data_IF_515337648963
#
_entry.id   IF_515337648963
#
_cell.length_a   1.000
_cell.length_b   1.000
_cell.length_c   1.000
_cell.angle_alpha   90.00
_cell.angle_beta   90.00
_cell.angle_gamma   90.00
#
_symmetry.space_group_name_H-M   'P 1'
#
loop_
_entity.id
_entity.type
_entity.pdbx_description
1 polymer ?
#
# COMPACT_ATOMS: atom_id res chain seq x y z
N UNK A 1 14.33 24.32 19.02
CA UNK A 1 12.49 24.01 19.11
C UNK A 1 12.75 23.58 20.23
N UNK A 2 12.00 24.48 21.59
CA UNK A 2 12.23 24.51 22.61
C UNK A 2 10.85 23.28 23.13
N UNK A 3 10.39 22.88 21.90
CA UNK A 3 9.00 21.37 22.20
C UNK A 3 9.33 20.83 21.58
N UNK A 4 10.75 20.41 21.04
CA UNK A 4 11.31 19.39 21.01
C UNK A 4 12.39 18.78 21.84
N UNK A 5 12.61 19.83 22.52
CA UNK A 5 14.21 19.41 23.92
C UNK A 5 13.61 19.83 25.25
N UNK A 6 13.49 20.87 25.20
CA UNK A 6 12.98 20.83 26.52
C UNK A 6 11.09 21.13 26.99
N UNK A 7 10.47 21.33 26.32
CA UNK A 7 9.00 21.53 26.49
C UNK A 7 8.18 19.91 26.01
N UNK A 8 8.89 19.28 26.09
CA UNK A 8 8.27 17.39 25.94
C UNK A 8 7.27 17.10 26.25
N UNK A 9 5.83 16.66 25.81
CA UNK A 9 4.98 16.10 26.90
C UNK A 9 4.67 15.28 27.76
N UNK A 10 5.85 14.48 27.94
CA UNK A 10 6.41 13.16 29.24
C UNK A 10 6.93 14.03 30.25
N UNK A 11 8.39 14.36 29.43
CA UNK A 11 9.05 15.45 30.83
C UNK A 11 9.12 16.80 30.31
N UNK A 12 8.45 17.53 30.83
CA UNK A 12 9.02 18.83 30.48
C UNK A 12 10.26 19.13 31.70
N UNK A 13 11.15 20.01 31.07
CA UNK A 13 12.40 20.28 31.75
C UNK A 13 11.80 21.94 32.20
N UNK A 14 11.07 22.20 32.75
CA UNK A 14 10.47 23.48 33.37
C UNK A 14 11.76 24.02 33.79
N UNK A 15 12.48 23.68 35.01
CA UNK A 15 13.55 24.39 35.88
C UNK A 15 14.91 24.94 34.12
N UNK A 16 15.09 24.49 33.48
CA UNK A 16 15.56 25.02 32.25
C UNK A 16 15.30 25.62 31.47
N UNK A 17 13.90 25.46 30.95
CA UNK A 17 13.25 26.68 30.17
C UNK A 17 13.08 27.71 29.96
N UNK A 18 14.17 28.67 29.31
CA UNK A 18 14.31 30.17 29.30
C UNK A 18 12.96 30.96 29.39
N UNK A 19 11.89 30.23 29.41
CA UNK A 19 10.56 30.69 29.37
C UNK A 19 9.87 30.74 30.85
N UNK A 20 10.29 30.01 31.62
CA UNK A 20 9.64 29.32 32.66
C UNK A 20 8.80 30.48 33.97
N UNK A 21 9.30 31.63 33.43
CA UNK A 21 9.05 33.14 34.58
C UNK A 21 7.63 33.40 33.89
N UNK A 22 7.20 33.25 32.44
CA UNK A 22 6.38 33.61 31.74
C UNK A 22 5.48 32.36 31.41
N UNK A 23 5.70 31.46 32.12
CA UNK A 23 4.84 30.16 31.07
C UNK A 23 3.46 30.14 32.18
N UNK A 24 2.14 30.48 31.40
CA UNK A 24 1.29 30.21 32.62
C UNK A 24 1.14 28.41 32.86
N UNK A 25 1.44 27.39 32.21
CA UNK A 25 1.04 26.19 32.20
C UNK A 25 1.97 25.95 33.74
N UNK A 26 3.27 26.38 33.61
CA UNK A 26 4.30 26.26 34.62
C UNK A 26 3.71 26.85 36.21
N UNK A 27 3.07 28.22 35.78
CA UNK A 27 2.70 29.00 37.19
C UNK A 27 1.24 28.20 37.84
N UNK A 28 0.33 27.56 36.74
CA UNK A 28 -0.74 26.63 36.85
C UNK A 28 -0.60 25.35 37.84
N UNK A 29 0.82 24.67 37.37
CA UNK A 29 0.89 23.25 37.80
C UNK A 29 0.31 22.62 36.60
N UNK A 30 -0.40 22.80 35.77
CA UNK A 30 -0.49 22.42 34.37
C UNK A 30 0.08 21.86 33.11
N UNK A 31 1.42 21.63 33.41
CA UNK A 31 1.93 21.08 32.49
C UNK A 31 1.77 19.68 31.56
N UNK A 32 1.62 18.85 32.44
CA UNK A 32 1.29 17.33 32.02
C UNK A 32 -0.16 17.28 31.04
N UNK A 33 -0.93 18.28 31.16
CA UNK A 33 -1.84 18.62 30.72
C UNK A 33 -2.01 19.08 29.47
N UNK A 34 -1.46 19.82 29.21
CA UNK A 34 -0.46 20.58 28.19
C UNK A 34 0.37 19.67 26.97
N UNK A 35 0.28 20.18 25.92
CA UNK A 35 -0.91 19.96 24.87
C UNK A 35 -1.90 18.95 24.57
N UNK A 36 -3.27 19.86 24.74
CA UNK A 36 -4.56 18.88 24.88
C UNK A 36 -4.87 18.02 23.78
N UNK A 37 -4.49 16.80 24.28
CA UNK A 37 -4.81 15.79 23.07
C UNK A 37 -6.03 15.97 22.21
N UNK A 38 -5.70 16.15 20.93
CA UNK A 38 -6.83 16.34 20.26
C UNK A 38 -7.53 15.00 19.57
N UNK A 39 -8.87 14.78 19.98
CA UNK A 39 -9.68 13.64 19.86
C UNK A 39 -8.92 12.84 18.70
N UNK A 40 -8.89 11.48 18.46
CA UNK A 40 -8.07 11.03 17.24
C UNK A 40 -9.57 10.75 16.51
N UNK A 41 -9.42 11.51 15.39
CA UNK A 41 -10.56 11.37 13.74
C UNK A 41 -9.90 9.97 13.61
N UNK A 42 -10.90 8.92 13.00
CA UNK A 42 -11.24 8.02 12.67
C UNK A 42 -10.93 8.47 11.13
N UNK A 43 -9.91 7.97 10.60
CA UNK A 43 -9.39 8.15 9.07
C UNK A 43 -10.59 7.14 8.10
N UNK A 44 -10.78 7.93 7.17
CA UNK A 44 -11.74 7.70 6.16
C UNK A 44 -10.84 6.32 5.67
N UNK A 45 -12.35 5.18 5.67
CA UNK A 45 -11.89 3.75 5.31
C UNK A 45 -11.97 3.65 3.75
N UNK A 46 -11.58 3.30 2.87
CA UNK A 46 -11.83 3.23 1.54
C UNK A 46 -11.12 1.53 1.16
N UNK A 47 -11.80 1.02 0.10
CA UNK A 47 -10.97 -0.76 -0.09
C UNK A 47 -10.98 -0.68 -1.48
N UNK A 48 -10.17 -1.81 -1.86
CA UNK A 48 -10.18 -1.85 -3.41
C UNK A 48 -9.83 -3.53 -3.09
N UNK A 49 -10.37 -3.97 -4.93
CA UNK A 49 -9.94 -5.63 -5.42
C UNK A 49 -8.42 -5.17 -5.87
N UNK A 50 -7.24 -5.60 -5.67
CA UNK A 50 -6.09 -6.29 -6.76
C UNK A 50 -5.99 -7.68 -6.97
N UNK A 51 -6.34 -7.79 -8.39
CA UNK A 51 -5.75 -8.98 -8.94
C UNK A 51 -4.20 -9.19 -8.90
N UNK A 52 -3.73 -10.34 -8.95
CA UNK A 52 -2.66 -10.54 -9.28
C UNK A 52 -2.62 -11.72 -10.87
N UNK A 53 -2.94 -11.01 -11.85
CA UNK A 53 -3.06 -11.97 -12.73
C UNK A 53 -1.37 -11.97 -13.31
N UNK A 54 -1.38 -13.76 -12.74
CA UNK A 54 -0.43 -14.51 -13.13
C UNK A 54 0.08 -15.17 -14.09
N UNK A 55 0.73 -15.22 -15.18
CA UNK A 55 0.64 -16.21 -16.19
C UNK A 55 1.09 -18.02 -15.64
N UNK A 56 1.75 -18.78 -16.69
CA UNK A 56 2.22 -20.50 -16.86
C UNK A 56 4.13 -19.79 -16.17
N UNK A 57 4.28 -19.07 -16.57
CA UNK A 57 5.74 -18.55 -16.25
C UNK A 57 5.97 -17.97 -15.20
N UNK A 58 4.98 -17.60 -14.35
CA UNK A 58 4.92 -16.64 -13.04
C UNK A 58 5.56 -15.47 -12.90
N UNK A 59 5.21 -14.88 -14.66
CA UNK A 59 5.04 -13.55 -14.62
C UNK A 59 3.38 -12.82 -14.74
N UNK A 60 3.84 -11.60 -13.61
CA UNK A 60 2.37 -11.18 -12.89
C UNK A 60 2.15 -9.72 -13.49
N UNK A 61 1.38 -9.46 -14.44
CA UNK A 61 0.94 -8.25 -14.84
C UNK A 61 0.92 -6.97 -14.25
N UNK A 62 1.92 -5.50 -14.20
CA UNK A 62 2.30 -5.00 -13.61
C UNK A 62 1.64 -3.81 -14.17
N UNK A 63 0.95 -2.57 -13.81
CA UNK A 63 0.40 -1.32 -14.54
C UNK A 63 1.53 0.08 -13.42
N UNK A 64 2.11 1.18 -14.55
CA UNK A 64 2.63 2.23 -14.29
C UNK A 64 1.82 3.25 -14.07
N UNK A 65 1.58 3.54 -12.35
CA UNK A 65 0.59 4.47 -12.04
C UNK A 65 1.15 5.93 -12.72
N UNK A 66 0.39 6.86 -13.12
CA UNK A 66 0.12 8.29 -13.40
C UNK A 66 1.00 9.16 -12.45
N UNK A 67 1.93 9.75 -12.80
CA UNK A 67 3.66 10.44 -11.92
C UNK A 67 2.43 11.31 -10.76
N UNK A 68 1.22 11.50 -10.59
CA UNK A 68 0.05 12.07 -9.92
C UNK A 68 -0.02 11.19 -8.85
N UNK A 69 -0.69 11.21 -7.80
CA UNK A 69 -1.56 10.72 -7.06
C UNK A 69 -0.91 9.74 -6.16
N UNK A 70 -1.91 8.67 -6.06
CA UNK A 70 -1.41 7.87 -4.78
C UNK A 70 -0.68 6.71 -5.72
N UNK A 71 0.86 6.63 -4.81
CA UNK A 71 2.27 5.91 -5.43
C UNK A 71 2.79 6.66 -6.80
N UNK A 72 2.55 7.53 -7.37
CA UNK A 72 2.77 8.41 -8.65
C UNK A 72 4.17 7.54 -9.09
N UNK A 73 3.79 7.78 -9.90
CA UNK A 73 5.25 7.20 -11.09
C UNK A 73 5.66 5.79 -10.96
N UNK A 74 4.91 5.19 -9.64
CA UNK A 74 5.43 3.50 -9.06
C UNK A 74 4.67 2.71 -9.91
N UNK A 75 5.23 1.16 -10.04
CA UNK A 75 4.26 0.20 -10.54
C UNK A 75 3.77 -0.52 -9.21
N UNK A 76 2.68 -0.84 -10.06
CA UNK A 76 1.24 -1.27 -9.08
C UNK A 76 0.82 -2.42 -9.64
N UNK A 77 -0.38 -3.04 -9.13
CA UNK A 77 -1.06 -4.61 -9.59
C UNK A 77 -2.66 -3.52 -9.71
N UNK A 78 -3.50 -3.94 -11.12
CA UNK A 78 -4.36 -3.32 -11.11
C UNK A 78 -5.34 -2.76 -10.11
N UNK A 79 -6.01 -1.95 -10.19
CA UNK A 79 -7.20 -1.72 -8.63
C UNK A 79 -8.00 -1.50 -9.32
N UNK A 80 -9.55 -2.45 -9.05
CA UNK A 80 -10.64 -2.38 -9.22
C UNK A 80 -11.33 -2.36 -8.51
N UNK A 81 -12.57 -1.78 -8.22
CA UNK A 81 -13.21 -1.21 -7.43
C UNK A 81 -14.81 -2.11 -7.70
N UNK A 82 -15.02 -2.98 -8.60
CA UNK A 82 -15.33 -3.93 -8.47
C UNK A 82 -15.11 -5.58 -9.04
N UNK A 83 -16.00 -6.88 -8.58
CA UNK A 83 -15.60 -7.94 -9.35
C UNK A 83 -15.88 -7.66 -10.59
N UNK A 84 -16.77 -6.85 -11.20
CA UNK A 84 -17.06 -6.65 -12.76
C UNK A 84 -16.26 -6.13 -14.00
N UNK A 85 -15.59 -5.34 -13.11
CA UNK A 85 -14.09 -4.45 -13.96
C UNK A 85 -13.06 -5.47 -14.24
N UNK A 86 -13.04 -6.94 -13.45
CA UNK A 86 -12.02 -7.62 -14.00
C UNK A 86 -11.98 -8.00 -15.38
N UNK A 87 -13.21 -8.44 -15.79
CA UNK A 87 -14.06 -9.10 -17.17
C UNK A 87 -13.52 -8.01 -18.53
N UNK A 88 -13.27 -6.83 -18.14
CA UNK A 88 -13.17 -5.37 -19.01
C UNK A 88 -11.55 -5.66 -18.66
N UNK A 89 -11.19 -5.77 -17.80
CA UNK A 89 -9.20 -5.62 -17.75
C UNK A 89 -8.58 -7.01 -18.29
N UNK A 90 -9.15 -8.20 -18.35
CA UNK A 90 -8.79 -9.14 -19.06
C UNK A 90 -8.82 -9.23 -20.46
N UNK A 91 -10.40 -8.47 -20.78
CA UNK A 91 -10.74 -8.74 -22.49
C UNK A 91 -9.80 -7.05 -22.95
N UNK A 92 -9.02 -6.16 -22.19
CA UNK A 92 -8.53 -5.22 -22.79
C UNK A 92 -7.36 -5.66 -23.12
N UNK A 93 -6.34 -6.57 -22.70
CA UNK A 93 -5.09 -7.63 -23.00
C UNK A 93 -5.18 -9.07 -23.54
N UNK A 94 -6.45 -9.21 -23.43
CA UNK A 94 -6.03 -10.32 -24.32
C UNK A 94 -5.92 -11.46 -23.57
N UNK A 95 -6.42 -11.52 -22.67
CA UNK A 95 -6.25 -12.52 -21.15
C UNK A 95 -7.53 -13.19 -20.70
N UNK A 96 -6.74 -15.00 -20.82
CA UNK A 96 -8.17 -15.53 -20.21
C UNK A 96 -8.07 -16.23 -18.86
N UNK A 97 -8.67 -15.81 -18.10
CA UNK A 97 -8.79 -16.47 -16.72
C UNK A 97 -9.22 -18.10 -16.86
N UNK A 98 -8.43 -19.03 -15.88
CA UNK A 98 -8.39 -20.77 -15.71
C UNK A 98 -8.49 -20.40 -14.13
N UNK A 99 -8.37 -20.12 -13.61
CA UNK A 99 -8.21 -20.31 -11.40
C UNK A 99 -8.28 -18.91 -11.22
N UNK A 100 -8.88 -19.33 -10.16
CA UNK A 100 -8.82 -18.02 -9.08
C UNK A 100 -8.49 -18.54 -7.46
N UNK A 101 -8.10 -17.63 -6.82
CA UNK A 101 -7.89 -18.03 -5.27
C UNK A 101 -8.08 -16.79 -4.39
N UNK A 102 -8.32 -16.44 -3.24
CA UNK A 102 -8.21 -15.77 -2.49
C UNK A 102 -6.93 -15.46 -1.73
N UNK A 103 -6.10 -14.21 -1.74
CA UNK A 103 -4.97 -13.88 -0.69
C UNK A 103 -5.54 -13.17 0.51
N UNK A 104 -4.42 -13.43 1.51
CA UNK A 104 -4.66 -12.85 2.61
C UNK A 104 -4.63 -11.30 2.35
N UNK A 105 -5.98 -10.63 2.89
CA UNK A 105 -6.19 -9.23 2.50
C UNK A 105 -5.09 -8.34 3.36
N UNK A 106 -4.71 -6.99 3.05
CA UNK A 106 -3.36 -6.03 3.22
C UNK A 106 -4.23 -4.84 3.96
N UNK A 107 -3.68 -4.18 4.96
CA UNK A 107 -4.38 -3.12 5.45
C UNK A 107 -3.36 -2.00 5.35
N UNK A 108 -3.59 -0.56 4.41
CA UNK A 108 -2.21 0.25 4.09
C UNK A 108 -2.78 1.60 4.72
N UNK A 109 -2.22 2.25 6.07
CA UNK A 109 -2.27 3.58 6.47
C UNK A 109 -2.04 4.61 6.12
N UNK A 110 -2.36 5.80 4.89
CA UNK A 110 -2.02 6.46 4.65
C UNK A 110 -1.78 8.15 6.15
N UNK A 111 -1.83 8.77 5.99
CA UNK A 111 -2.04 10.11 6.26
C UNK A 111 -3.28 10.51 6.75
N UNK A 112 -4.23 10.23 5.85
CA UNK A 112 -5.31 11.05 5.54
C UNK A 112 -6.21 10.05 5.21
N UNK A 113 -6.50 8.59 5.06
CA UNK A 113 -7.25 7.51 4.99
C UNK A 113 -6.73 6.05 5.06
N UNK A 114 -7.57 5.12 5.24
CA UNK A 114 -6.44 3.61 5.09
C UNK A 114 -7.08 2.90 4.29
N UNK A 115 -6.99 2.05 3.11
CA UNK A 115 -7.14 1.25 2.14
C UNK A 115 -6.88 0.00 2.57
N UNK A 116 -8.16 -0.67 2.73
CA UNK A 116 -8.01 -2.36 2.95
C UNK A 116 -8.19 -2.74 1.71
N UNK A 117 -6.97 -3.56 0.87
CA UNK A 117 -7.13 -4.28 -0.48
C UNK A 117 -7.05 -5.68 -0.21
N UNK A 118 -8.10 -6.05 -1.27
CA UNK A 118 -8.17 -7.31 -1.13
C UNK A 118 -7.99 -7.91 -2.42
N UNK A 119 -6.67 -8.82 -1.78
CA UNK A 119 -5.99 -9.27 -3.49
C UNK A 119 -6.64 -10.84 -3.79
N UNK A 120 -6.37 -10.99 -5.34
CA UNK A 120 -7.23 -12.44 -5.64
C UNK A 120 -5.74 -12.79 -6.43
N UNK A 121 -5.35 -14.07 -6.72
CA UNK A 121 -4.52 -14.83 -7.10
C UNK A 121 -5.47 -15.22 -7.78
N UNK A 122 -5.03 -14.83 -9.34
CA UNK A 122 -5.72 -15.44 -10.80
C UNK A 122 -4.96 -15.61 -11.56
N UNK A 123 -4.85 -17.65 -12.39
CA UNK A 123 -4.23 -17.59 -13.49
C UNK A 123 -4.89 -17.19 -14.45
N UNK A 124 -3.61 -16.84 -15.29
CA UNK A 124 -4.45 -16.39 -16.47
C UNK A 124 -3.03 -17.54 -17.87
N UNK A 125 -4.09 -17.25 -18.66
CA UNK A 125 -3.59 -17.30 -20.14
C UNK A 125 -3.18 -16.42 -21.29
N UNK A 126 -2.58 -16.54 -21.55
CA UNK A 126 -2.04 -14.97 -22.97
C UNK A 126 -2.17 -15.52 -24.39
N UNK A 127 -2.98 -15.10 -25.07
CA UNK A 127 -3.15 -15.14 -26.77
C UNK A 127 -1.97 -14.79 -27.25
N UNK A 128 -1.58 -13.82 -26.95
CA UNK A 128 0.33 -13.21 -27.57
C UNK A 128 0.46 -12.79 -26.57
N UNK A 129 2.31 -12.53 -26.53
CA UNK A 129 3.14 -12.92 -25.49
C UNK A 129 3.68 -11.03 -25.56
N UNK A 130 2.81 -10.13 -26.33
CA UNK A 130 2.53 -8.74 -26.14
C UNK A 130 1.71 -7.82 -25.49
N UNK A 131 2.14 -7.22 -24.25
CA UNK A 131 1.51 -5.91 -23.71
C UNK A 131 2.05 -4.75 -24.45
N UNK A 132 1.32 -4.32 -25.49
CA UNK A 132 2.23 -3.54 -26.32
C UNK A 132 1.90 -1.76 -25.96
N UNK A 133 1.47 -1.86 -24.39
CA UNK A 133 1.31 -0.77 -23.90
C UNK A 133 2.32 0.06 -23.26
N UNK A 134 3.03 1.05 -23.23
CA UNK A 134 4.39 1.18 -22.78
C UNK A 134 4.24 1.72 -21.43
N UNK A 135 3.08 1.57 -20.46
CA UNK A 135 2.56 1.71 -19.14
C UNK A 135 2.09 0.10 -18.36
N UNK A 136 2.37 -1.14 -19.10
CA UNK A 136 2.48 -2.38 -18.55
C UNK A 136 3.68 -2.68 -19.19
N UNK A 137 3.61 -4.01 -17.78
CA UNK A 137 5.09 -5.21 -18.09
C UNK A 137 4.37 -6.21 -17.58
N UNK A 138 4.98 -7.09 -17.70
CA UNK A 138 5.10 -8.51 -17.33
C UNK A 138 6.40 -8.66 -16.40
N UNK A 139 6.37 -8.64 -15.22
CA UNK A 139 6.69 -8.60 -14.02
C UNK A 139 7.16 -10.40 -13.23
N UNK A 140 8.35 -10.16 -13.90
CA UNK A 140 8.91 -12.24 -13.34
C UNK A 140 9.27 -11.97 -11.60
N UNK A 141 8.49 -13.19 -11.47
CA UNK A 141 8.60 -13.05 -9.83
C UNK A 141 9.73 -13.97 -9.55
N UNK A 142 10.06 -15.06 -10.65
CA UNK A 142 11.30 -15.72 -10.24
C UNK A 142 12.77 -14.88 -10.57
N UNK A 143 12.86 -13.84 -11.63
CA UNK A 143 14.00 -12.98 -11.67
C UNK A 143 13.48 -11.90 -11.72
N UNK A 144 12.97 -10.92 -10.34
CA UNK A 144 12.36 -9.50 -10.57
C UNK A 144 13.40 -8.45 -10.90
N UNK A 145 12.68 -7.86 -12.27
CA UNK A 145 13.19 -6.64 -12.31
C UNK A 145 13.23 -5.45 -11.27
N UNK A 146 14.79 -4.91 -11.23
CA UNK A 146 14.56 -3.57 -10.25
C UNK A 146 13.62 -2.54 -10.59
N UNK A 147 12.75 -2.47 -10.20
CA UNK A 147 11.60 -1.52 -10.36
C UNK A 147 11.36 -1.22 -8.88
N UNK A 148 10.38 0.49 -9.36
CA UNK A 148 9.92 1.46 -7.87
C UNK A 148 8.75 0.71 -8.12
N UNK A 149 8.48 -0.29 -6.59
CA UNK A 149 6.80 -0.31 -6.34
C UNK A 149 6.63 -0.14 -5.34
N UNK A 150 5.08 0.18 -5.51
CA UNK A 150 4.30 0.67 -4.17
C UNK A 150 4.33 -0.73 -2.69
N UNK A 151 4.77 0.38 -1.76
CA UNK A 151 5.04 -0.89 -0.95
C UNK A 151 3.94 -2.03 -0.72
N UNK A 152 2.74 -1.57 -0.65
CA UNK A 152 1.49 -3.19 -0.91
C UNK A 152 2.07 -3.98 -2.00
N UNK A 153 2.06 -3.32 -3.31
CA UNK A 153 2.51 -4.67 -4.23
C UNK A 153 3.66 -5.11 -3.45
N UNK A 154 4.61 -4.66 -3.22
CA UNK A 154 5.99 -5.75 -2.74
C UNK A 154 5.79 -6.62 -2.23
N UNK A 155 4.73 -6.59 -1.46
CA UNK A 155 4.38 -7.40 -0.14
C UNK A 155 3.21 -8.86 -0.68
N UNK A 156 2.25 -8.05 -1.74
CA UNK A 156 1.51 -9.35 -2.39
C UNK A 156 2.40 -10.02 -3.50
N UNK A 157 2.88 -9.44 -3.94
CA UNK A 157 4.00 -10.05 -4.94
C UNK A 157 4.74 -10.94 -4.26
N UNK A 158 5.13 -10.65 -3.14
CA UNK A 158 6.22 -11.83 -2.25
C UNK A 158 4.77 -12.91 -1.97
N UNK A 159 3.60 -12.45 -1.65
CA UNK A 159 2.79 -14.10 -0.78
C UNK A 159 2.32 -14.69 -2.29
N UNK A 160 2.23 -13.59 -3.48
CA UNK A 160 1.98 -14.64 -4.75
C UNK A 160 3.11 -15.55 -5.05
N UNK A 161 4.30 -15.23 -4.69
CA UNK A 161 5.61 -16.09 -5.15
C UNK A 161 5.57 -17.52 -4.04
N UNK A 162 5.15 -17.30 -3.06
CA UNK A 162 4.85 -18.21 -2.01
C UNK A 162 4.22 -19.08 -2.41
N UNK A 163 2.39 -18.62 -2.55
CA UNK A 163 1.62 -19.38 -2.89
C UNK A 163 2.13 -20.34 -3.82
N UNK A 164 2.81 -19.46 -5.22
CA UNK A 164 2.82 -20.77 -6.49
C UNK A 164 4.27 -21.20 -5.95
N UNK A 165 4.93 -21.20 -5.69
CA UNK A 165 6.03 -22.37 -4.49
C UNK A 165 5.81 -23.14 -3.69
N UNK A 166 4.79 -22.85 -3.07
CA UNK A 166 4.03 -24.38 -2.44
C UNK A 166 3.26 -25.36 -3.32
N UNK A 167 2.56 -24.66 -4.35
CA UNK A 167 1.67 -25.23 -4.91
C UNK A 167 2.70 -26.43 -6.55
N UNK A 168 3.31 -25.67 -6.75
CA UNK A 168 4.53 -27.03 -7.25
C UNK A 168 5.26 -28.12 -6.63
N UNK A 169 5.22 -28.38 -4.87
CA UNK A 169 5.56 -29.04 -4.36
C UNK A 169 4.60 -30.21 -4.18
N UNK A 170 3.43 -30.10 -4.56
CA UNK A 170 2.00 -31.16 -4.50
C UNK A 170 1.80 -32.15 -6.24
#
# INVERSE_FOLDING_TARGET
>A
DLGATLCTRSKPECPRCPLQNGCQAHRQGRQAELPVRKPRTSLPQKSTLMPVLVDSGHAVLLYRRPSSGLWGGLWSLPELNSADELDGLLSRHSLTASASQPMAGLVHTFSHFQLTIAPQLIHISRKDSAVAEADWLWYNLADPPRLGLAAPVKKLLKRAAEILNSGEAR
#
